data_IF_323054424797
#
_entry.id   IF_323054424797
#
_cell.length_a   1.000
_cell.length_b   1.000
_cell.length_c   1.000
_cell.angle_alpha   90.00
_cell.angle_beta   90.00
_cell.angle_gamma   90.00
#
_symmetry.space_group_name_H-M   'P 1'
#
loop_
_entity.id
_entity.type
_entity.pdbx_description
1 polymer ?
#
# COMPACT_ATOMS: atom_id res chain seq x y z
N UNK A 1 -8.27 -8.48 66.64
CA UNK A 1 -8.40 -7.23 66.01
C UNK A 1 -7.44 -7.08 64.95
N UNK A 2 -7.56 -7.10 63.59
CA UNK A 2 -6.34 -7.32 62.75
C UNK A 2 -6.34 -5.51 62.30
N UNK A 3 -5.32 -5.08 62.34
CA UNK A 3 -5.01 -3.85 62.04
C UNK A 3 -4.50 -3.82 60.91
N UNK A 4 -4.99 -2.18 59.90
CA UNK A 4 -5.09 -1.78 58.75
C UNK A 4 -4.04 -1.63 58.14
N UNK A 5 -3.24 -1.81 57.70
CA UNK A 5 -2.10 -1.25 57.07
C UNK A 5 -2.39 -0.51 55.90
N UNK A 6 -2.21 0.74 55.68
CA UNK A 6 -2.71 1.76 54.58
C UNK A 6 -1.13 2.28 53.92
N UNK A 7 -1.08 1.60 53.19
CA UNK A 7 0.10 1.77 52.35
C UNK A 7 -0.40 2.93 51.30
N UNK A 8 -0.01 4.19 51.53
CA UNK A 8 0.03 5.37 50.58
C UNK A 8 0.92 5.94 49.32
N UNK A 9 0.50 5.43 48.20
CA UNK A 9 1.43 5.57 47.32
C UNK A 9 1.44 7.51 46.75
N UNK A 10 2.50 7.94 46.94
CA UNK A 10 3.01 8.82 46.53
C UNK A 10 2.90 9.10 45.12
N UNK A 11 1.97 10.07 44.33
CA UNK A 11 2.27 10.17 43.19
C UNK A 11 2.28 11.26 42.69
N UNK A 12 3.85 11.24 42.43
CA UNK A 12 4.79 12.65 42.16
C UNK A 12 4.02 13.62 41.14
N UNK A 13 3.74 14.89 41.12
CA UNK A 13 3.19 15.51 39.83
C UNK A 13 4.27 16.05 38.85
N UNK A 14 4.27 15.81 38.01
CA UNK A 14 5.16 16.29 36.55
C UNK A 14 4.47 17.66 36.22
N UNK A 15 5.62 18.39 35.91
CA UNK A 15 4.73 19.92 35.76
C UNK A 15 4.90 20.23 34.13
N UNK A 16 3.46 20.54 33.97
CA UNK A 16 3.64 20.83 32.54
C UNK A 16 4.62 21.65 31.66
N UNK A 17 5.30 21.48 30.77
CA UNK A 17 6.07 21.87 29.79
C UNK A 17 5.64 22.74 28.58
N UNK A 18 5.45 23.84 28.62
CA UNK A 18 4.90 24.62 27.74
C UNK A 18 5.87 24.81 26.36
N UNK A 19 5.46 24.15 24.89
CA UNK A 19 5.63 25.29 23.72
C UNK A 19 6.82 25.41 23.58
N UNK A 20 7.64 25.05 22.39
CA UNK A 20 7.99 25.98 21.09
C UNK A 20 8.39 25.39 19.86
N UNK A 21 7.72 25.36 18.98
CA UNK A 21 8.04 24.88 17.45
C UNK A 21 9.38 24.60 17.67
N UNK A 22 9.49 23.92 16.36
CA UNK A 22 10.38 23.77 15.56
C UNK A 22 11.34 22.38 14.44
N UNK A 23 10.52 22.25 13.45
CA UNK A 23 11.19 21.78 12.17
C UNK A 23 11.66 20.54 12.52
N UNK A 24 10.69 19.45 12.10
CA UNK A 24 10.77 18.14 11.54
C UNK A 24 11.60 18.08 10.56
N UNK A 25 12.72 17.73 10.11
CA UNK A 25 13.39 17.52 9.20
C UNK A 25 12.95 16.65 8.24
N UNK A 26 12.77 17.41 6.81
CA UNK A 26 12.16 16.48 5.57
C UNK A 26 13.40 15.90 5.45
N UNK A 27 12.86 14.75 4.72
CA UNK A 27 13.91 13.67 4.15
C UNK A 27 14.57 14.64 2.86
N UNK A 28 15.51 14.24 2.50
CA UNK A 28 16.02 14.72 1.21
C UNK A 28 15.57 14.71 -0.08
N UNK A 29 14.80 14.98 -1.29
CA UNK A 29 14.63 14.84 -2.41
C UNK A 29 15.57 13.37 -2.78
N UNK A 30 14.98 12.21 -3.10
CA UNK A 30 16.36 11.33 -3.93
C UNK A 30 16.26 11.42 -4.94
N UNK A 31 17.80 11.40 -5.79
CA UNK A 31 18.10 12.12 -6.49
C UNK A 31 17.82 11.55 -7.72
N UNK A 32 17.11 10.27 -7.92
CA UNK A 32 16.95 9.80 -8.96
C UNK A 32 15.35 9.99 -9.39
N UNK A 33 15.11 10.67 -10.06
CA UNK A 33 13.69 10.94 -10.88
C UNK A 33 14.34 10.29 -12.49
N UNK A 34 14.23 9.08 -12.90
CA UNK A 34 13.81 8.65 -13.82
C UNK A 34 12.76 6.93 -13.86
N UNK A 35 11.73 7.30 -14.15
CA UNK A 35 10.63 6.24 -14.56
C UNK A 35 9.03 7.30 -14.63
N UNK A 36 9.05 8.14 -15.28
CA UNK A 36 7.80 8.01 -15.98
C UNK A 36 7.85 7.74 -17.24
N UNK A 37 6.77 6.39 -16.74
CA UNK A 37 6.60 5.91 -18.42
C UNK A 37 5.84 6.37 -19.17
N UNK A 38 7.09 6.54 -20.54
CA UNK A 38 6.50 7.74 -21.09
C UNK A 38 4.80 6.74 -22.35
N UNK A 39 3.74 7.82 -21.86
CA UNK A 39 2.30 7.09 -22.22
C UNK A 39 2.70 7.37 -23.63
N UNK A 40 2.83 6.75 -24.52
CA UNK A 40 2.93 6.43 -26.04
C UNK A 40 1.38 6.49 -26.42
N UNK A 41 0.76 7.14 -27.18
CA UNK A 41 -0.56 7.41 -27.22
C UNK A 41 -1.49 6.24 -27.83
N UNK A 42 -0.74 4.90 -28.30
CA UNK A 42 -1.19 3.91 -28.88
C UNK A 42 -1.08 1.95 -27.90
N UNK A 43 -0.28 2.25 -27.32
CA UNK A 43 -0.30 0.65 -26.76
C UNK A 43 -2.07 0.98 -25.70
N UNK A 44 -2.49 -0.68 -26.73
CA UNK A 44 -3.39 -1.30 -26.20
C UNK A 44 -3.50 -1.32 -25.08
N UNK A 45 -4.30 -0.95 -23.92
CA UNK A 45 -4.71 -0.98 -22.86
C UNK A 45 -5.16 -2.69 -22.45
N UNK A 46 -4.93 -3.65 -21.39
CA UNK A 46 -5.45 -4.48 -20.96
C UNK A 46 -6.44 -4.12 -20.39
N UNK A 47 -7.91 -4.26 -21.39
CA UNK A 47 -9.24 -4.21 -20.81
C UNK A 47 -9.50 -5.81 -20.16
N UNK A 48 -9.83 -5.97 -18.48
CA UNK A 48 -10.53 -6.83 -17.91
C UNK A 48 -12.16 -7.16 -18.21
N UNK A 49 -12.13 -8.48 -18.21
CA UNK A 49 -13.60 -8.16 -18.04
C UNK A 49 -14.42 -8.01 -16.73
N UNK A 50 -15.50 -7.23 -16.44
CA UNK A 50 -16.16 -6.61 -15.39
C UNK A 50 -16.40 -7.45 -14.67
N UNK A 51 -16.88 -8.71 -14.55
CA UNK A 51 -16.82 -9.68 -13.20
C UNK A 51 -15.21 -9.71 -12.84
N UNK A 52 -14.37 -10.17 -13.17
CA UNK A 52 -13.06 -10.47 -13.43
C UNK A 52 -12.19 -8.86 -12.91
N UNK A 53 -12.56 -7.67 -13.29
CA UNK A 53 -12.10 -6.14 -12.33
C UNK A 53 -12.91 -6.42 -10.84
N UNK A 54 -14.38 -6.88 -10.39
CA UNK A 54 -15.29 -6.33 -9.56
C UNK A 54 -14.65 -7.28 -8.73
N UNK A 55 -14.14 -8.72 -8.54
CA UNK A 55 -13.17 -9.73 -7.74
C UNK A 55 -11.72 -9.10 -7.45
N UNK A 56 -10.86 -8.52 -8.77
CA UNK A 56 -9.43 -8.13 -8.13
C UNK A 56 -9.84 -6.89 -7.42
N UNK A 57 -10.77 -6.02 -7.61
CA UNK A 57 -10.56 -5.18 -6.33
C UNK A 57 -11.52 -5.10 -5.15
N UNK A 58 -12.13 -6.24 -5.62
CA UNK A 58 -12.54 -6.95 -3.60
C UNK A 58 -11.28 -7.25 -3.09
N UNK A 59 -10.09 -8.08 -3.99
CA UNK A 59 -8.90 -8.62 -2.98
C UNK A 59 -7.86 -7.73 -2.96
N UNK A 60 -7.96 -6.64 -3.97
CA UNK A 60 -6.94 -5.97 -4.18
C UNK A 60 -7.67 -4.46 -4.69
N UNK A 61 -8.21 -3.56 -3.18
CA UNK A 61 -8.91 -2.80 -3.36
C UNK A 61 -7.58 -0.89 -3.68
N UNK A 62 -8.40 -0.48 -4.78
CA UNK A 62 -7.46 0.26 -5.61
C UNK A 62 -7.03 1.45 -5.13
N UNK A 63 -7.55 1.73 -3.84
CA UNK A 63 -6.89 3.11 -2.86
C UNK A 63 -6.84 2.29 -1.75
N UNK A 64 -5.96 1.05 -1.58
CA UNK A 64 -5.94 0.26 -0.22
C UNK A 64 -4.47 -0.16 -0.77
N UNK A 65 -2.76 -0.26 -0.11
CA UNK A 65 -1.97 -0.76 -0.29
C UNK A 65 -2.29 -1.97 -0.26
N UNK A 66 -1.60 -3.48 -1.32
CA UNK A 66 -1.97 -4.38 -0.84
C UNK A 66 -0.64 -5.08 -0.09
N UNK A 67 0.79 -4.21 0.28
CA UNK A 67 1.52 -4.78 0.98
C UNK A 67 1.10 -4.58 2.50
N UNK A 68 1.14 -3.50 3.02
CA UNK A 68 1.10 -2.56 4.18
C UNK A 68 -0.63 -2.43 4.71
N UNK A 69 -1.71 -2.63 3.67
CA UNK A 69 -3.07 -2.02 4.01
C UNK A 69 -3.46 -0.96 4.05
N UNK A 70 -2.64 0.33 4.22
CA UNK A 70 -2.71 1.84 4.21
C UNK A 70 -3.78 2.36 3.64
N UNK A 71 -5.03 2.55 3.49
CA UNK A 71 -5.76 3.32 3.00
C UNK A 71 -5.34 4.80 1.97
N UNK A 72 -5.70 5.51 1.14
CA UNK A 72 -5.08 6.39 0.14
C UNK A 72 -6.48 7.69 -0.63
N UNK A 73 -6.19 8.56 -0.60
CA UNK A 73 -7.56 8.81 -0.91
C UNK A 73 -7.15 9.19 -2.93
N UNK A 74 -6.23 8.37 -3.58
CA UNK A 74 -6.31 8.45 -4.82
C UNK A 74 -5.32 7.01 -5.42
N UNK A 75 -5.96 6.44 -6.50
CA UNK A 75 -5.15 5.72 -6.55
C UNK A 75 -3.64 6.08 -7.08
N UNK A 76 -3.01 7.05 -7.27
CA UNK A 76 -1.99 7.17 -8.20
C UNK A 76 -1.58 7.70 -6.50
N UNK A 77 -1.80 7.48 -5.51
CA UNK A 77 -1.05 8.26 -4.09
C UNK A 77 -0.59 6.59 -3.69
N UNK A 78 -1.54 5.93 -4.04
CA UNK A 78 -1.38 4.43 -3.81
C UNK A 78 0.14 3.59 -4.25
N UNK A 79 0.21 4.07 -5.79
CA UNK A 79 0.97 3.43 -6.95
C UNK A 79 2.80 4.29 -6.53
N UNK A 80 2.32 5.69 -5.91
CA UNK A 80 3.82 6.39 -5.49
C UNK A 80 4.23 5.54 -3.99
N UNK A 81 3.13 5.53 -3.19
CA UNK A 81 3.71 4.71 -1.99
C UNK A 81 3.99 2.96 -1.91
N UNK A 82 3.59 2.32 -3.21
CA UNK A 82 3.93 0.94 -3.34
C UNK A 82 5.59 1.15 -4.11
N UNK A 83 5.86 2.40 -4.93
CA UNK A 83 7.59 2.31 -5.38
C UNK A 83 7.97 3.04 -4.68
N UNK A 84 7.93 3.62 -3.43
CA UNK A 84 8.42 4.55 -2.29
C UNK A 84 8.82 3.76 -1.18
N UNK A 85 7.55 2.77 -0.53
CA UNK A 85 7.68 2.13 0.74
C UNK A 85 8.16 0.43 0.60
N UNK A 86 8.10 0.40 -1.07
CA UNK A 86 7.89 -1.39 -1.29
C UNK A 86 8.60 -1.36 -2.14
N UNK A 87 9.73 -1.06 -2.52
CA UNK A 87 10.56 -1.23 -3.47
C UNK A 87 11.29 -2.25 -3.31
N UNK A 88 10.96 -2.95 -4.74
CA UNK A 88 11.58 -5.07 -5.10
C UNK A 88 10.39 -5.33 -4.56
N UNK A 89 9.35 -5.16 -3.91
CA UNK A 89 8.07 -6.00 -3.78
C UNK A 89 6.87 -5.96 -4.56
N UNK A 90 7.05 -7.48 -4.89
CA UNK A 90 5.68 -7.97 -6.02
C UNK A 90 4.47 -8.18 -4.89
N UNK A 91 3.73 -7.34 -4.88
CA UNK A 91 2.43 -7.62 -3.88
C UNK A 91 1.45 -8.46 -4.87
N UNK A 92 1.05 -8.18 -5.51
CA UNK A 92 -0.41 -8.72 -7.03
C UNK A 92 0.25 -10.12 -7.13
N UNK A 93 -0.79 -11.24 -6.61
CA UNK A 93 -0.67 -12.43 -6.89
C UNK A 93 -1.98 -12.77 -8.05
N UNK A 94 -1.62 -13.78 -8.57
CA UNK A 94 -3.11 -13.87 -9.80
C UNK A 94 -4.64 -14.44 -8.98
N UNK A 95 -5.27 -13.95 -8.37
CA UNK A 95 -6.65 -13.85 -7.90
C UNK A 95 -7.38 -15.16 -8.69
N UNK A 96 -6.69 -15.53 -9.73
CA UNK A 96 -7.13 -16.97 -9.91
C UNK A 96 -6.59 -18.62 -8.96
N UNK A 97 -7.43 -18.75 -8.15
CA UNK A 97 -7.38 -20.05 -7.32
C UNK A 97 -6.55 -21.51 -7.81
N UNK A 98 -6.64 -21.71 -9.33
CA UNK A 98 -5.91 -22.77 -10.18
C UNK A 98 -4.64 -22.12 -11.29
N UNK A 99 -4.74 -20.90 -10.93
CA UNK A 99 -3.67 -20.26 -11.99
C UNK A 99 -2.13 -21.22 -10.94
N UNK A 100 -1.54 -21.89 -11.53
CA UNK A 100 -0.24 -22.34 -11.20
C UNK A 100 0.88 -21.08 -11.52
N UNK A 101 0.70 -20.30 -11.96
CA UNK A 101 1.78 -19.27 -12.58
C UNK A 101 2.57 -18.88 -11.21
N UNK A 102 3.81 -19.16 -10.94
CA UNK A 102 4.77 -18.52 -9.67
C UNK A 102 5.40 -17.06 -9.65
N UNK A 103 4.52 -16.43 -10.49
CA UNK A 103 5.19 -15.24 -10.82
C UNK A 103 4.30 -13.87 -10.02
N UNK A 104 4.54 -13.13 -9.59
CA UNK A 104 4.10 -11.92 -8.79
C UNK A 104 4.28 -10.82 -9.36
N UNK A 105 3.56 -9.58 -9.20
CA UNK A 105 3.45 -8.56 -10.06
C UNK A 105 3.83 -7.47 -9.22
N UNK A 106 4.68 -6.60 -9.62
CA UNK A 106 5.07 -5.46 -9.14
C UNK A 106 3.85 -4.17 -9.15
N UNK A 107 3.18 -4.41 -10.56
CA UNK A 107 2.12 -3.48 -10.88
C UNK A 107 0.63 -4.11 -11.24
N UNK A 108 -0.40 -3.17 -10.55
CA UNK A 108 -1.34 -3.64 -11.23
C UNK A 108 -1.69 -4.24 -12.84
N UNK A 109 -1.04 -2.86 -13.23
CA UNK A 109 -1.29 -3.41 -14.95
C UNK A 109 -0.78 -4.53 -15.23
N UNK A 110 0.65 -4.69 -14.67
CA UNK A 110 1.33 -6.18 -14.89
C UNK A 110 0.53 -7.69 -14.55
N UNK A 111 -0.54 -7.38 -13.60
CA UNK A 111 -1.28 -8.33 -13.14
C UNK A 111 -2.81 -8.67 -14.29
N UNK A 112 -3.15 -7.05 -14.15
CA UNK A 112 -4.06 -7.45 -15.79
C UNK A 112 -4.01 -7.93 -16.79
N UNK A 113 -2.56 -7.73 -17.14
CA UNK A 113 -2.02 -8.17 -18.39
C UNK A 113 -2.13 -9.69 -18.53
N UNK A 114 -1.61 -10.09 -17.46
CA UNK A 114 -1.50 -11.58 -17.02
C UNK A 114 -2.82 -12.46 -17.22
N UNK A 115 -4.07 -11.80 -16.61
CA UNK A 115 -5.25 -12.27 -16.24
C UNK A 115 -5.76 -11.86 -17.68
N UNK A 116 -6.15 -11.16 -18.47
CA UNK A 116 -6.08 -11.00 -19.47
C UNK A 116 -6.08 -12.10 -20.98
N UNK A 117 -4.48 -12.47 -20.88
CA UNK A 117 -3.90 -13.03 -21.30
C UNK A 117 -3.83 -14.67 -21.48
N UNK A 118 -4.47 -15.31 -19.98
CA UNK A 118 -4.07 -16.27 -19.49
C UNK A 118 -5.58 -16.88 -19.40
N UNK A 119 -6.47 -16.32 -19.18
CA UNK A 119 -7.51 -16.66 -18.10
C UNK A 119 -8.72 -15.49 -18.62
N UNK A 120 -8.49 -14.50 -19.52
CA UNK A 120 -9.65 -13.77 -20.24
C UNK A 120 -9.78 -14.11 -21.79
N UNK A 121 -9.43 -15.36 -21.95
CA UNK A 121 -8.81 -15.40 -23.50
C UNK A 121 -10.56 -16.38 -23.75
N UNK A 122 -11.40 -15.18 -24.36
CA UNK A 122 -12.38 -15.86 -24.54
C UNK A 122 -12.44 -15.27 -26.35
#
# INVERSE_FOLDING_TARGET
MMARQSAAYAVKKQPKATFIDNLTPSPPPSPFSMYHPKKDSHSKKAILSKKAETFLNSIYPPLQCPSCKQNFPRKTNVIKHLTDAHVGQEPYRCIYPKCNHPKLYTTREGLIYHIVRVHDVQ
#
